data_IF_689296765104
#
_entry.id   IF_689296765104
#
_cell.length_a   1.000
_cell.length_b   1.000
_cell.length_c   1.000
_cell.angle_alpha   90.00
_cell.angle_beta   90.00
_cell.angle_gamma   90.00
#
_symmetry.space_group_name_H-M   'P 1'
#
loop_
_entity.id
_entity.type
_entity.pdbx_description
1 polymer ?
#
# COMPACT_ATOMS: atom_id res chain seq x y z
N UNK A 1 -4.65 -11.98 13.00
CA UNK A 1 -4.50 -11.75 12.82
C UNK A 1 -4.00 -10.90 12.20
N UNK A 2 -3.67 -10.08 12.13
CA UNK A 2 -2.88 -8.63 11.61
C UNK A 2 -1.33 -8.78 11.82
N UNK A 3 -1.19 -7.69 11.89
CA UNK A 3 0.07 -7.35 12.60
C UNK A 3 -0.36 -6.45 13.83
N UNK A 4 0.53 -6.08 14.50
CA UNK A 4 0.22 -5.21 15.15
C UNK A 4 0.65 -3.91 15.32
N UNK A 5 0.32 -2.67 15.77
CA UNK A 5 0.12 -1.25 15.50
C UNK A 5 1.44 -1.09 15.39
N UNK A 6 2.82 -1.21 15.90
CA UNK A 6 4.07 -1.59 16.08
C UNK A 6 4.70 -1.82 14.84
N UNK A 7 4.33 -3.23 14.60
CA UNK A 7 5.09 -3.65 13.14
C UNK A 7 4.61 -2.88 12.07
N UNK A 8 3.14 -2.36 11.96
CA UNK A 8 2.70 -1.64 10.90
C UNK A 8 3.75 -0.44 10.75
N UNK A 9 3.20 0.52 11.98
CA UNK A 9 4.61 1.86 11.90
C UNK A 9 5.34 1.42 11.12
N UNK A 10 6.26 0.46 11.28
CA UNK A 10 7.86 0.28 10.78
C UNK A 10 7.73 0.06 9.43
N UNK A 11 6.84 -0.99 8.95
CA UNK A 11 6.96 -1.27 7.87
C UNK A 11 6.48 0.42 6.96
N UNK A 12 5.51 0.81 7.64
CA UNK A 12 4.94 2.01 6.84
C UNK A 12 6.22 3.02 6.40
N UNK A 13 7.04 3.25 7.82
CA UNK A 13 8.25 3.73 7.88
C UNK A 13 9.30 3.52 6.85
N UNK A 14 9.57 2.44 6.70
CA UNK A 14 10.39 1.79 6.07
C UNK A 14 10.05 1.51 4.40
N UNK A 15 8.37 1.62 4.52
CA UNK A 15 8.03 1.96 2.65
C UNK A 15 8.02 2.99 2.37
N UNK A 16 8.11 4.24 3.26
CA UNK A 16 8.14 5.45 3.00
C UNK A 16 9.72 6.16 2.67
N UNK A 17 10.51 5.02 3.65
CA UNK A 17 12.40 6.03 2.75
C UNK A 17 12.81 5.23 2.02
N UNK A 18 12.16 4.02 1.36
CA UNK A 18 12.17 3.05 0.45
C UNK A 18 11.77 3.72 -1.21
N UNK A 19 10.49 3.59 -0.82
CA UNK A 19 9.63 4.09 -1.88
C UNK A 19 9.35 5.69 -2.46
N UNK A 20 8.90 6.44 -1.15
CA UNK A 20 8.65 7.89 -0.88
C UNK A 20 6.87 7.58 -0.37
N UNK A 21 6.83 8.58 -0.44
CA UNK A 21 5.58 9.38 0.47
C UNK A 21 4.67 9.51 -0.69
N UNK A 22 4.66 9.35 -1.59
CA UNK A 22 3.26 9.38 -2.89
C UNK A 22 2.34 7.84 -2.97
N UNK A 23 1.29 8.12 -2.50
CA UNK A 23 0.04 6.96 -2.56
C UNK A 23 0.16 6.12 -3.76
N UNK A 24 0.63 4.82 -3.88
CA UNK A 24 1.14 3.79 -4.73
C UNK A 24 -0.40 3.81 -5.58
N UNK A 25 -1.52 4.59 -4.96
CA UNK A 25 -2.39 3.95 -5.66
C UNK A 25 -3.38 5.05 -6.59
N UNK A 26 -3.34 6.28 -5.93
CA UNK A 26 -3.51 7.38 -6.70
C UNK A 26 -3.07 8.62 -7.26
N UNK A 27 -1.57 8.09 -6.75
CA UNK A 27 -0.48 9.33 -7.42
C UNK A 27 0.29 10.00 -6.65
N UNK A 28 -0.99 10.70 -5.64
CA UNK A 28 -1.10 11.97 -4.64
C UNK A 28 -0.27 12.01 -3.29
N UNK A 29 0.49 13.22 -3.00
CA UNK A 29 0.91 12.61 -1.81
C UNK A 29 0.43 12.59 -0.66
N UNK A 30 1.18 11.43 0.50
CA UNK A 30 0.41 11.36 1.26
C UNK A 30 0.73 11.85 2.93
N UNK A 31 -0.15 12.19 3.33
CA UNK A 31 0.81 12.93 4.73
C UNK A 31 1.01 12.14 5.75
N UNK A 32 1.71 12.10 5.95
CA UNK A 32 2.58 10.63 7.09
C UNK A 32 2.49 11.70 8.63
N UNK A 33 1.74 12.55 8.65
CA UNK A 33 1.22 13.02 10.04
C UNK A 33 -0.14 12.57 10.02
N UNK A 34 -0.78 12.59 9.53
CA UNK A 34 -2.12 11.89 10.18
C UNK A 34 -2.26 10.68 10.47
N UNK A 35 -3.51 9.77 10.78
CA UNK A 35 -3.57 9.16 11.77
C UNK A 35 -4.84 8.27 11.64
N UNK A 36 -5.15 7.09 11.37
CA UNK A 36 -6.17 6.66 11.49
C UNK A 36 -6.70 6.92 12.23
N UNK A 37 -8.44 7.00 12.28
CA UNK A 37 -8.90 6.61 11.34
C UNK A 37 -9.41 7.51 9.91
N UNK A 38 -8.15 9.12 10.13
CA UNK A 38 -7.95 9.61 9.16
C UNK A 38 -8.58 9.24 7.25
N UNK A 39 -9.43 9.61 6.66
CA UNK A 39 -9.41 8.58 5.51
C UNK A 39 -8.54 8.86 4.34
N UNK A 40 -6.97 10.14 4.89
CA UNK A 40 -6.23 10.02 4.17
C UNK A 40 -4.91 9.86 4.91
N UNK A 41 -4.92 9.17 5.99
CA UNK A 41 -3.73 8.77 6.52
C UNK A 41 -3.22 7.59 5.95
N UNK A 42 -1.57 7.81 6.30
CA UNK A 42 -1.15 6.58 5.85
C UNK A 42 -1.18 4.93 5.78
N UNK A 43 -0.73 4.22 5.03
CA UNK A 43 -1.31 2.82 5.68
C UNK A 43 -0.34 2.24 4.47
N UNK A 44 -0.28 0.68 4.68
CA UNK A 44 0.81 -0.05 3.74
C UNK A 44 0.06 -0.27 2.85
N UNK A 45 0.31 -0.63 1.13
CA UNK A 45 -0.23 -1.43 0.55
C UNK A 45 0.62 -2.53 -0.08
N UNK A 46 0.19 -3.13 -0.54
CA UNK A 46 0.98 -4.62 -0.74
C UNK A 46 0.46 -4.90 -2.27
N UNK A 47 1.99 -5.05 -3.17
CA UNK A 47 1.63 -4.35 -4.47
C UNK A 47 0.73 -5.85 -5.32
N UNK A 48 1.34 -6.67 -4.61
CA UNK A 48 0.86 -8.12 -4.91
C UNK A 48 -0.17 -8.41 -3.37
N UNK A 49 -1.16 -8.51 -3.21
CA UNK A 49 -2.15 -9.14 -2.61
C UNK A 49 -1.68 -10.56 -1.35
N UNK A 50 -1.78 -10.34 -0.14
CA UNK A 50 -1.69 -11.63 0.38
C UNK A 50 -2.28 -12.67 -0.05
N UNK A 51 -3.36 -12.62 -0.43
CA UNK A 51 -4.18 -13.78 -1.10
C UNK A 51 -3.74 -14.13 -2.13
N UNK A 52 -2.87 -13.43 -2.90
CA UNK A 52 -2.50 -14.19 -4.03
C UNK A 52 -1.06 -14.20 -3.95
N UNK A 53 -0.67 -14.69 -2.90
CA UNK A 53 0.89 -14.82 -2.53
C UNK A 53 1.73 -13.59 -2.05
N UNK A 54 1.25 -12.71 -2.29
CA UNK A 54 2.49 -11.51 -1.59
C UNK A 54 2.55 -11.77 -0.70
N UNK A 55 3.77 -10.81 -0.20
CA UNK A 55 4.69 -11.29 1.08
C UNK A 55 4.63 -9.91 1.41
N UNK A 56 5.37 -9.66 2.95
CA UNK A 56 5.77 -8.33 3.70
C UNK A 56 6.84 -8.17 3.45
N UNK A 57 7.64 -8.37 2.91
CA UNK A 57 8.91 -7.92 2.56
C UNK A 57 8.93 -6.52 2.11
N UNK A 58 9.68 -5.31 1.96
CA UNK A 58 9.71 -4.07 1.38
C UNK A 58 9.74 -4.38 -0.03
N UNK A 59 10.11 -4.97 -0.44
CA UNK A 59 9.97 -4.84 -2.35
C UNK A 59 8.38 -5.09 -3.00
N UNK A 60 7.48 -5.51 -1.50
CA UNK A 60 6.07 -5.37 -2.00
C UNK A 60 5.36 -4.57 -1.23
N UNK A 61 5.81 -3.69 -0.48
CA UNK A 61 5.34 -2.94 0.24
C UNK A 61 5.60 -1.10 -0.45
N UNK A 62 4.31 -0.53 -0.15
CA UNK A 62 4.35 0.43 -0.50
C UNK A 62 3.34 1.57 0.13
N UNK A 63 4.08 3.04 0.34
CA UNK A 63 2.69 3.83 0.95
C UNK A 63 1.68 4.08 0.12
N UNK A 64 0.25 4.45 0.66
CA UNK A 64 -0.93 4.97 0.21
C UNK A 64 -1.92 5.16 0.88
N UNK A 65 -2.83 6.31 0.70
CA UNK A 65 -4.25 6.75 1.67
C UNK A 65 -4.84 5.36 2.07
N UNK A 66 -5.46 5.68 3.12
CA UNK A 66 -6.24 4.47 3.96
C UNK A 66 -7.34 4.65 2.61
N UNK A 67 -7.96 5.51 2.38
CA UNK A 67 -9.28 5.62 1.75
C UNK A 67 -9.23 4.66 0.09
N UNK A 68 -7.54 5.18 -0.36
CA UNK A 68 -7.18 4.85 -1.75
C UNK A 68 -6.72 2.60 -1.47
N UNK A 69 -6.77 2.19 0.01
CA UNK A 69 -5.98 1.11 -0.05
C UNK A 69 -7.87 0.51 0.31
N UNK A 70 -8.48 1.38 0.85
CA UNK A 70 -9.58 0.64 1.28
C UNK A 70 -10.76 0.21 -0.23
N UNK A 71 -10.74 1.19 -1.06
CA UNK A 71 -11.05 1.28 -2.11
C UNK A 71 -10.78 0.30 -3.17
N UNK A 72 -9.10 -0.09 -2.94
CA UNK A 72 -9.03 -0.99 -3.92
C UNK A 72 -9.23 -2.55 -2.94
N UNK A 73 -9.14 -2.13 -1.63
CA UNK A 73 -9.54 -3.88 -1.47
C UNK A 73 -8.77 -5.47 -1.84
N UNK A 74 -9.39 -6.35 -1.63
CA UNK A 74 -9.20 -6.98 -2.46
C UNK A 74 -9.26 -7.47 -3.39
N UNK A 75 -10.22 -6.46 -4.46
CA UNK A 75 -10.59 -6.91 -5.48
C UNK A 75 -9.77 -7.46 -6.36
N UNK A 76 -9.57 -8.04 -7.32
CA UNK A 76 -8.84 -8.38 -8.17
C UNK A 76 -9.18 -7.19 -9.49
N UNK A 77 -8.18 -6.35 -9.75
CA UNK A 77 -8.72 -5.10 -10.35
C UNK A 77 -8.45 -5.71 -11.51
N UNK A 78 -9.27 -4.94 -12.78
CA UNK A 78 -9.95 -5.49 -13.64
C UNK A 78 -8.35 -4.93 -14.14
N UNK A 79 -8.16 -3.97 -13.23
CA UNK A 79 -6.98 -3.51 -14.30
C UNK A 79 -5.77 -4.15 -13.83
N UNK A 80 -6.23 -5.02 -12.84
CA UNK A 80 -4.80 -5.84 -12.86
C UNK A 80 -5.03 -6.99 -13.72
N UNK A 81 -5.48 -6.55 -14.38
CA UNK A 81 -5.39 -7.57 -15.42
C UNK A 81 -4.71 -6.78 -16.17
N UNK A 82 -4.54 -5.73 -16.06
CA UNK A 82 -3.66 -4.93 -16.57
C UNK A 82 -2.74 -5.49 -16.06
N UNK A 83 -2.14 -5.44 -16.87
CA UNK A 83 -1.10 -5.95 -16.25
C UNK A 83 0.34 -5.59 -15.79
N UNK A 84 0.14 -5.38 -15.77
CA UNK A 84 0.34 -5.00 -15.80
C UNK A 84 1.11 -4.70 -15.17
N UNK A 85 1.03 -4.15 -15.10
CA UNK A 85 1.33 -3.90 -15.16
C UNK A 85 2.36 -4.04 -14.48
N UNK A 86 2.32 -3.64 -15.18
CA UNK A 86 2.66 -3.92 -14.97
C UNK A 86 3.55 -4.21 -14.51
N UNK A 87 3.64 -3.93 -15.10
CA UNK A 87 4.15 -4.26 -15.01
C UNK A 87 5.02 -4.14 -14.58
N UNK A 88 5.20 -3.71 -14.63
CA UNK A 88 5.32 -4.09 -14.86
C UNK A 88 5.42 -3.91 -14.19
N UNK A 89 5.26 -3.43 -15.09
CA UNK A 89 4.86 -3.30 -14.37
C UNK A 89 5.09 -2.99 -14.46
N UNK A 90 4.88 -2.72 -14.88
CA UNK A 90 4.22 -2.57 -14.98
C UNK A 90 4.50 -3.02 -14.60
#
# INVERSE_FOLDING_TARGET
MGWSGVKVRRLLWQAAATWGTRCAICGQPVDMSLRYPDPLSPTVEHVIPRSKGGTDQISNLRVAHHTCNVRKGNRPKKADQRPVHILGLF
#
